data_IF_242928134455
#
_entry.id   IF_242928134455
#
_cell.length_a   1.000
_cell.length_b   1.000
_cell.length_c   1.000
_cell.angle_alpha   90.00
_cell.angle_beta   90.00
_cell.angle_gamma   90.00
#
_symmetry.space_group_name_H-M   'P 1'
#
loop_
_entity.id
_entity.type
_entity.pdbx_description
1 polymer ?
#
# COMPACT_ATOMS: atom_id res chain seq x y z
N UNK A 1 -3.53 4.95 -13.23
CA UNK A 1 -2.46 4.64 -12.37
C UNK A 1 -3.36 3.71 -11.57
N UNK A 2 -2.72 2.73 -10.84
CA UNK A 2 -3.69 1.77 -9.96
C UNK A 2 -2.55 1.42 -8.90
N UNK A 3 -3.08 1.20 -8.04
CA UNK A 3 -2.57 1.07 -6.41
C UNK A 3 -2.94 0.02 -5.53
N UNK A 4 -2.21 -1.22 -5.04
CA UNK A 4 -3.26 -1.92 -4.05
C UNK A 4 -2.12 -2.05 -2.85
N UNK A 5 -3.24 -1.37 -1.88
CA UNK A 5 -2.63 -1.99 -0.58
C UNK A 5 -3.18 -3.09 0.31
N UNK A 6 -2.23 -3.53 0.28
CA UNK A 6 -2.12 -4.65 1.63
C UNK A 6 -1.71 -4.73 2.73
N UNK A 7 -2.92 -4.27 3.99
CA UNK A 7 -2.89 -4.14 5.21
C UNK A 7 -3.56 -4.58 6.04
N UNK A 8 -2.78 -5.46 7.23
CA UNK A 8 -3.52 -5.92 8.40
C UNK A 8 -4.30 -5.21 9.20
N UNK A 9 -5.41 -5.73 9.71
CA UNK A 9 -6.25 -4.96 10.52
C UNK A 9 -5.92 -3.73 11.53
N UNK A 10 -5.50 -2.73 12.01
CA UNK A 10 -5.49 -1.80 13.03
C UNK A 10 -4.02 -1.24 12.23
N UNK A 11 -3.54 -1.53 10.82
CA UNK A 11 -1.87 -0.96 10.70
C UNK A 11 -2.31 0.34 9.73
N UNK A 12 -3.73 0.85 9.70
CA UNK A 12 -3.51 2.09 8.99
C UNK A 12 -4.53 2.28 7.44
N UNK A 13 -3.96 0.34 6.73
CA UNK A 13 -4.42 0.87 5.46
C UNK A 13 -5.59 1.83 4.97
N UNK A 14 -6.83 1.67 5.58
CA UNK A 14 -7.81 2.82 4.79
C UNK A 14 -7.45 4.02 5.56
N UNK A 15 -6.93 4.54 6.26
CA UNK A 15 -5.83 6.13 6.66
C UNK A 15 -5.50 6.18 5.14
N UNK A 16 -4.00 5.38 5.08
CA UNK A 16 -3.46 5.62 3.56
C UNK A 16 -4.37 5.58 2.70
N UNK A 17 -5.26 4.73 2.03
CA UNK A 17 -6.29 4.58 1.26
C UNK A 17 -6.99 6.28 1.63
N UNK A 18 -7.74 6.64 2.18
CA UNK A 18 -8.32 8.36 2.17
C UNK A 18 -7.29 9.18 1.89
N UNK A 19 -5.66 8.92 2.82
CA UNK A 19 -5.08 10.43 1.98
C UNK A 19 -4.24 10.09 1.17
N UNK A 20 -4.58 8.96 -0.07
CA UNK A 20 -3.71 8.70 -1.72
C UNK A 20 -5.48 9.43 -2.24
N UNK A 21 -6.65 9.42 -1.87
CA UNK A 21 -7.54 9.70 -2.58
C UNK A 21 -7.71 11.41 -2.42
N UNK A 22 -6.91 11.81 -1.13
CA UNK A 22 -6.59 13.11 -0.94
C UNK A 22 -5.80 13.78 -2.10
N UNK A 23 -4.38 13.21 -1.91
CA UNK A 23 -3.43 13.36 -2.84
C UNK A 23 -3.36 13.59 -4.37
N UNK A 24 -4.28 12.78 -4.59
CA UNK A 24 -4.33 12.40 -6.13
C UNK A 24 -5.29 13.58 -6.29
N UNK A 25 -6.11 14.12 -5.53
CA UNK A 25 -7.77 14.63 -5.96
C UNK A 25 -6.58 16.65 -6.27
N UNK A 26 -6.00 16.67 -5.08
CA UNK A 26 -5.16 18.02 -4.79
C UNK A 26 -3.66 17.77 -6.25
N UNK A 27 -3.71 16.93 -6.88
CA UNK A 27 -2.88 16.46 -8.17
C UNK A 27 -3.14 16.14 -9.26
N UNK A 28 -4.98 16.74 -9.44
CA UNK A 28 -5.76 17.00 -10.75
C UNK A 28 -5.93 15.91 -11.17
N UNK A 29 -6.02 15.08 -10.16
CA UNK A 29 -6.73 13.46 -10.88
C UNK A 29 -8.41 13.30 -9.92
N UNK A 30 -8.86 12.20 -10.94
CA UNK A 30 -9.98 11.97 -10.18
C UNK A 30 -9.59 10.56 -9.94
N UNK A 31 -10.32 10.09 -8.43
CA UNK A 31 -9.56 8.77 -7.90
C UNK A 31 -10.72 8.13 -7.32
N UNK A 32 -10.74 6.87 -6.90
CA UNK A 32 -11.55 6.06 -6.53
C UNK A 32 -10.97 5.04 -5.61
N UNK A 33 -11.46 4.98 -4.37
CA UNK A 33 -10.95 3.76 -3.61
C UNK A 33 -11.92 2.92 -3.52
N UNK A 34 -11.79 1.49 -3.24
CA UNK A 34 -12.52 0.30 -2.52
C UNK A 34 -11.90 -0.62 -1.74
N UNK A 35 -13.07 -1.47 -1.02
CA UNK A 35 -11.97 -1.92 0.12
C UNK A 35 -12.29 -3.34 -0.11
N UNK A 36 -11.72 -4.75 -0.06
CA UNK A 36 -12.04 -5.88 -0.21
C UNK A 36 -11.69 -6.18 1.60
N UNK A 37 -12.45 -6.19 2.03
CA UNK A 37 -11.69 -7.28 3.69
C UNK A 37 -11.63 -8.65 3.16
N UNK A 38 -10.09 -8.67 3.83
CA UNK A 38 -9.94 -10.00 3.93
C UNK A 38 -10.86 -11.34 4.05
N UNK A 39 -11.58 -12.01 3.20
CA UNK A 39 -12.80 -12.64 3.89
C UNK A 39 -12.75 -13.53 4.58
N UNK A 40 -11.31 -13.91 4.93
CA UNK A 40 -10.75 -14.59 6.51
C UNK A 40 -10.61 -13.44 6.96
N UNK A 41 -11.68 -13.28 8.04
CA UNK A 41 -11.31 -13.64 9.21
C UNK A 41 -10.21 -14.71 9.74
N UNK A 42 -9.52 -15.69 8.97
CA UNK A 42 -8.63 -16.38 8.69
C UNK A 42 -6.88 -15.41 8.54
N UNK A 43 -7.17 -14.23 7.41
CA UNK A 43 -6.00 -13.71 7.38
C UNK A 43 -5.41 -12.55 7.82
N UNK A 44 -6.53 -11.77 8.50
CA UNK A 44 -6.76 -10.28 9.09
C UNK A 44 -6.84 -9.16 8.35
N UNK A 45 -6.12 -9.39 6.68
CA UNK A 45 -5.80 -8.62 5.68
C UNK A 45 -6.62 -7.91 4.84
N UNK A 46 -6.81 -6.58 4.91
CA UNK A 46 -8.02 -5.59 3.83
C UNK A 46 -7.02 -5.38 2.85
N UNK A 47 -7.71 -5.53 1.50
CA UNK A 47 -7.19 -5.07 -0.05
C UNK A 47 -8.36 -3.59 0.14
N UNK A 48 -7.24 -2.48 -0.41
CA UNK A 48 -7.78 -1.38 -0.63
C UNK A 48 -6.55 -1.76 -2.30
N UNK A 49 -7.91 -0.87 -2.65
CA UNK A 49 -7.82 -1.11 -4.62
C UNK A 49 -8.41 0.84 -5.21
N UNK A 50 -6.87 1.12 -5.71
CA UNK A 50 -7.21 2.78 -6.10
C UNK A 50 -6.68 2.75 -7.21
N UNK A 51 -7.85 3.51 -8.20
CA UNK A 51 -7.49 4.20 -9.36
C UNK A 51 -7.38 5.50 -9.26
N UNK A 52 -6.17 6.03 -10.12
CA UNK A 52 -6.50 7.23 -10.12
C UNK A 52 -6.54 7.94 -12.47
N UNK A 53 -6.73 8.62 -12.51
CA UNK A 53 -7.00 9.22 -13.87
C UNK A 53 -6.94 10.31 -13.80
N UNK A 54 -6.22 10.99 -14.69
CA UNK A 54 -5.70 12.41 -14.76
C UNK A 54 -6.73 13.08 -15.15
N UNK A 55 -7.72 14.45 -14.31
CA UNK A 55 -8.82 14.98 -15.28
C UNK A 55 -8.46 16.19 -16.44
N UNK A 56 -7.28 16.78 -16.56
CA UNK A 56 -6.90 17.15 -17.76
C UNK A 56 -7.30 16.13 -18.86
N UNK A 57 -7.24 14.99 -19.12
CA UNK A 57 -7.22 13.85 -20.06
C UNK A 57 -8.73 13.15 -20.49
N UNK A 58 -9.87 13.71 -19.36
CA UNK A 58 -10.96 13.78 -19.51
C UNK A 58 -11.09 13.76 -20.82
N UNK A 59 -11.97 12.72 -21.53
CA UNK A 59 -13.21 13.18 -22.67
C UNK A 59 -13.65 14.66 -22.90
N UNK A 60 -14.50 15.48 -23.09
CA UNK A 60 -15.09 16.85 -23.03
C UNK A 60 -16.58 16.24 -22.91
N UNK A 61 -17.21 14.82 -22.98
CA UNK A 61 -18.61 13.92 -23.20
C UNK A 61 -18.76 13.60 -22.21
N UNK A 62 -17.06 12.97 -20.89
CA UNK A 62 -16.87 12.25 -20.21
C UNK A 62 -17.01 12.99 -18.58
N UNK A 63 -17.85 12.76 -17.88
CA UNK A 63 -17.72 13.83 -16.70
C UNK A 63 -16.86 12.97 -15.61
N UNK A 64 -16.70 11.57 -15.60
CA UNK A 64 -16.40 10.58 -14.54
C UNK A 64 -15.38 9.63 -15.65
N UNK A 65 -14.18 8.86 -15.27
CA UNK A 65 -13.95 7.66 -15.72
C UNK A 65 -14.65 6.43 -15.01
N UNK A 66 -15.11 5.21 -15.80
CA UNK A 66 -15.30 4.05 -15.03
C UNK A 66 -14.13 3.29 -14.60
N UNK A 67 -14.36 3.11 -13.59
CA UNK A 67 -12.88 2.63 -12.92
C UNK A 67 -13.20 1.23 -12.20
N UNK A 68 -12.46 0.17 -11.64
CA UNK A 68 -12.72 -0.88 -11.38
C UNK A 68 -12.80 -0.96 -10.20
N UNK A 69 -13.90 -2.01 -9.46
CA UNK A 69 -14.05 -2.67 -8.02
C UNK A 69 -12.97 -3.29 -7.42
N UNK A 70 -11.57 -3.91 -7.99
CA UNK A 70 -11.05 -4.91 -7.63
C UNK A 70 -9.71 -4.82 -8.45
N UNK A 71 -8.76 -4.83 -8.24
CA UNK A 71 -7.13 -5.03 -8.80
C UNK A 71 -7.25 -6.68 -10.15
N UNK A 72 -6.95 -5.90 -10.98
CA UNK A 72 -7.25 -6.76 -12.23
C UNK A 72 -5.36 -7.52 -12.07
N UNK A 73 -5.48 -8.90 -12.31
CA UNK A 73 -3.58 -9.80 -12.29
C UNK A 73 -3.36 -9.04 -13.34
N UNK A 74 -1.83 -8.75 -13.32
CA UNK A 74 -0.92 -8.56 -14.65
C UNK A 74 -1.05 -6.40 -14.62
N UNK A 75 -1.84 -5.56 -13.82
CA UNK A 75 -2.53 -4.66 -14.50
C UNK A 75 -2.45 -3.94 -12.90
N UNK A 76 -1.55 -4.21 -12.39
CA UNK A 76 -0.98 -2.89 -11.04
C UNK A 76 0.12 -2.59 -11.06
N UNK A 77 0.19 -1.07 -11.06
CA UNK A 77 1.08 -0.43 -10.93
C UNK A 77 2.29 0.09 -10.10
N UNK A 78 1.04 -0.23 -8.29
CA UNK A 78 1.95 -0.18 -7.03
C UNK A 78 1.29 -0.88 -6.25
N UNK A 79 1.71 -2.05 -5.59
CA UNK A 79 1.49 -2.70 -4.43
C UNK A 79 2.59 -2.29 -3.37
N UNK A 80 1.71 -1.53 -2.31
CA UNK A 80 2.07 -1.83 -0.84
C UNK A 80 1.64 -2.79 -0.05
N UNK A 81 2.83 -3.46 0.98
CA UNK A 81 2.27 -4.35 1.69
C UNK A 81 2.60 -3.84 3.03
N UNK A 82 1.59 -3.96 4.64
CA UNK A 82 2.45 -3.60 5.55
C UNK A 82 3.16 -4.90 6.51
N UNK A 83 3.32 -6.18 5.87
CA UNK A 83 4.21 -6.86 6.35
C UNK A 83 4.70 -7.90 5.36
N UNK A 84 5.46 -8.93 5.55
CA UNK A 84 6.17 -9.75 4.38
C UNK A 84 5.24 -11.00 3.15
N UNK A 85 3.92 -11.31 4.09
CA UNK A 85 3.58 -12.36 3.62
C UNK A 85 2.46 -11.71 3.29
N UNK A 86 1.67 -10.74 3.32
CA UNK A 86 0.98 -9.76 2.32
C UNK A 86 1.49 -9.41 0.84
N UNK A 87 2.83 -9.25 0.88
CA UNK A 87 3.27 -9.16 -0.17
C UNK A 87 3.78 -10.19 -0.97
N UNK A 88 3.59 -11.48 -0.07
CA UNK A 88 3.81 -12.95 -1.10
C UNK A 88 2.36 -12.88 -1.47
N UNK A 89 1.50 -12.94 -0.94
CA UNK A 89 -0.13 -12.81 -1.67
C UNK A 89 -0.76 -12.17 -2.43
N UNK A 90 -0.02 -11.43 -2.35
CA UNK A 90 0.03 -9.96 -3.86
C UNK A 90 0.52 -10.74 -4.97
N UNK A 91 1.89 -11.21 -4.74
CA UNK A 91 2.35 -11.89 -5.64
C UNK A 91 1.62 -13.39 -6.34
N UNK A 92 1.18 -14.25 -5.31
CA UNK A 92 0.14 -14.97 -5.40
C UNK A 92 -0.71 -14.72 -6.19
N UNK A 93 -1.17 -13.57 -5.87
CA UNK A 93 -2.27 -13.44 -6.79
C UNK A 93 -2.50 -12.84 -8.34
N UNK A 94 -1.09 -12.42 -8.95
CA UNK A 94 -0.96 -12.13 -10.30
C UNK A 94 -0.66 -10.51 -9.88
N UNK A 95 -0.53 -9.69 -8.78
CA UNK A 95 -1.18 -8.77 -8.56
C UNK A 95 0.70 -7.89 -8.82
N UNK A 96 1.80 -8.49 -8.38
CA UNK A 96 3.01 -8.53 -8.76
C UNK A 96 3.63 -8.69 -9.93
N UNK A 97 4.21 -7.68 -10.71
CA UNK A 97 4.78 -8.19 -11.95
C UNK A 97 6.01 -7.16 -12.64
N UNK A 98 6.56 -7.49 -13.68
CA UNK A 98 7.38 -6.85 -14.12
C UNK A 98 7.30 -5.19 -14.52
N UNK A 99 5.84 -4.89 -14.17
CA UNK A 99 5.85 -3.34 -14.33
C UNK A 99 5.17 -2.96 -12.82
N UNK A 100 4.94 -4.22 -12.01
CA UNK A 100 4.93 -2.97 -10.89
C UNK A 100 5.58 -2.83 -9.87
N UNK A 101 5.66 -1.76 -8.76
CA UNK A 101 6.43 -1.32 -7.98
C UNK A 101 6.02 -2.20 -6.69
N UNK A 102 6.64 -3.26 -5.76
CA UNK A 102 6.33 -3.60 -4.89
C UNK A 102 7.07 -2.78 -3.71
N UNK A 103 6.69 -2.58 -2.64
CA UNK A 103 6.87 -1.72 -1.59
C UNK A 103 6.38 -2.45 -0.64
N UNK A 104 7.42 -3.41 0.20
CA UNK A 104 6.87 -4.48 1.87
C UNK A 104 7.41 -4.04 3.19
N UNK A 105 7.05 -4.21 3.85
CA UNK A 105 7.60 -4.31 4.95
C UNK A 105 8.46 -5.78 5.32
N UNK A 106 9.34 -5.45 5.82
CA UNK A 106 9.95 -6.92 6.15
C UNK A 106 9.04 -7.53 7.63
N UNK A 107 8.74 -6.72 8.20
CA UNK A 107 8.13 -7.43 9.49
C UNK A 107 7.34 -8.19 8.99
N UNK A 108 6.74 -9.41 9.99
CA UNK A 108 6.19 -10.51 10.04
C UNK A 108 5.36 -10.58 10.96
N UNK A 109 3.71 -10.56 10.88
CA UNK A 109 2.79 -11.30 11.30
C UNK A 109 2.42 -12.83 11.15
N UNK A 110 2.89 -13.73 12.32
CA UNK A 110 2.46 -14.99 11.96
C UNK A 110 0.98 -15.58 11.45
N UNK A 111 0.17 -15.85 10.51
CA UNK A 111 -0.83 -16.77 10.46
C UNK A 111 -1.49 -17.62 11.50
N UNK A 112 -2.52 -17.54 11.36
CA UNK A 112 -3.33 -18.57 12.64
C UNK A 112 -2.81 -20.17 12.19
N UNK A 113 -2.97 -20.30 10.83
CA UNK A 113 -2.55 -21.50 10.68
C UNK A 113 -1.36 -22.01 10.47
N UNK A 114 -0.03 -21.15 10.19
CA UNK A 114 1.18 -21.14 10.74
C UNK A 114 1.49 -21.54 12.24
N UNK A 115 0.57 -20.83 13.03
CA UNK A 115 0.66 -20.59 14.53
C UNK A 115 0.07 -22.42 14.79
N UNK A 116 -1.13 -23.19 14.24
CA UNK A 116 -1.72 -23.99 14.30
C UNK A 116 -1.09 -25.02 13.70
N UNK A 117 -0.10 -25.54 13.14
CA UNK A 117 0.25 -26.31 12.39
C UNK A 117 0.99 -27.12 13.16
N UNK A 118 1.04 -28.44 13.28
CA UNK A 118 1.61 -29.34 14.24
C UNK A 118 2.86 -30.16 13.89
N UNK A 119 2.99 -29.44 12.74
CA UNK A 119 5.24 -29.15 12.46
C UNK A 119 5.36 -27.56 11.86
N UNK A 120 6.90 -27.72 11.66
CA UNK A 120 6.80 -25.87 10.64
C UNK A 120 6.05 -25.87 10.05
N UNK A 121 5.27 -25.41 9.89
CA UNK A 121 4.14 -24.72 8.77
C UNK A 121 4.65 -23.43 8.45
N UNK A 122 5.71 -22.52 8.90
CA UNK A 122 6.34 -21.61 8.89
C UNK A 122 6.36 -21.66 6.83
N UNK A 123 6.12 -20.31 6.33
CA UNK A 123 6.71 -20.32 4.95
C UNK A 123 7.79 -19.25 5.19
N UNK A 124 9.25 -19.75 4.43
CA UNK A 124 10.51 -18.62 4.81
C UNK A 124 10.03 -17.28 3.80
N UNK A 125 10.36 -16.47 5.47
CA UNK A 125 10.34 -14.78 4.59
C UNK A 125 11.62 -14.60 3.60
N UNK A 126 12.45 -15.23 3.43
CA UNK A 126 13.16 -15.10 2.61
C UNK A 126 13.42 -15.81 1.03
N UNK A 127 12.52 -16.67 1.05
CA UNK A 127 11.82 -17.08 -0.42
C UNK A 127 11.23 -16.36 -1.01
N UNK A 128 10.22 -15.53 0.15
CA UNK A 128 9.53 -14.54 -0.14
C UNK A 128 9.93 -13.69 -0.93
N UNK A 129 11.03 -12.97 -0.14
CA UNK A 129 11.70 -11.69 -0.83
C UNK A 129 12.93 -12.27 -1.93
N UNK A 130 13.10 -13.11 -1.88
CA UNK A 130 13.75 -13.44 -3.10
C UNK A 130 12.90 -13.07 -4.42
N UNK A 131 11.50 -14.28 -4.42
CA UNK A 131 10.44 -14.04 -5.35
C UNK A 131 10.30 -12.37 -5.71
N UNK A 132 9.79 -11.68 -4.67
CA UNK A 132 9.78 -10.11 -4.74
C UNK A 132 11.03 -9.76 -5.91
N UNK A 133 12.23 -9.75 -5.54
CA UNK A 133 13.40 -9.45 -6.17
C UNK A 133 13.23 -9.61 -7.58
N UNK A 134 12.73 -11.08 -8.00
CA UNK A 134 12.68 -11.51 -9.37
C UNK A 134 11.18 -11.09 -10.49
N UNK A 135 10.46 -10.93 -9.52
CA UNK A 135 8.62 -10.96 -10.37
C UNK A 135 8.30 -8.74 -10.28
N UNK A 136 8.76 -8.28 -9.46
CA UNK A 136 8.95 -7.40 -9.29
C UNK A 136 9.76 -6.19 -10.02
N UNK A 137 9.10 -5.49 -11.10
CA UNK A 137 10.00 -3.99 -11.65
C UNK A 137 11.06 -3.08 -11.09
N UNK A 138 10.54 -3.18 -9.48
CA UNK A 138 11.45 -2.26 -8.77
C UNK A 138 10.40 -2.66 -7.09
N UNK A 139 11.12 -3.51 -6.45
CA UNK A 139 11.11 -4.27 -5.14
C UNK A 139 11.99 -3.06 -4.18
N UNK A 140 11.23 -2.42 -3.04
CA UNK A 140 11.66 -1.82 -1.92
C UNK A 140 11.07 -2.53 -1.07
N UNK A 141 12.22 -3.08 0.54
CA UNK A 141 12.04 -3.55 1.43
C UNK A 141 12.87 -2.49 2.89
N UNK A 142 11.89 -2.37 3.91
CA UNK A 142 12.42 -2.19 5.48
C UNK A 142 11.50 -2.65 5.97
N UNK A 143 11.92 -2.36 7.47
CA UNK A 143 11.03 -3.26 8.66
C UNK A 143 10.02 -1.36 8.60
N UNK A 144 8.89 -1.52 8.16
CA UNK A 144 8.23 -0.14 8.72
C UNK A 144 7.36 -0.52 9.89
N UNK A 145 7.07 -1.26 10.89
CA UNK A 145 7.05 -1.54 11.75
C UNK A 145 8.00 -0.82 13.04
N UNK A 146 9.20 -1.30 12.92
CA UNK A 146 10.09 -0.73 13.44
C UNK A 146 10.21 0.77 13.30
N UNK A 147 10.02 1.33 12.52
CA UNK A 147 10.22 2.47 11.63
C UNK A 147 8.86 3.66 12.62
N UNK A 148 7.55 2.94 12.44
CA UNK A 148 6.30 3.52 13.07
C UNK A 148 6.74 3.75 14.84
N UNK A 149 7.51 2.44 15.07
CA UNK A 149 7.45 2.67 16.67
C UNK A 149 8.56 3.76 16.88
N UNK A 150 9.49 3.43 16.17
CA UNK A 150 10.32 4.89 17.05
C UNK A 150 10.31 5.66 16.67
N UNK A 151 8.86 6.04 15.34
CA UNK A 151 8.22 7.81 15.67
C UNK A 151 7.26 8.08 16.17
N UNK A 152 6.58 6.83 17.06
CA UNK A 152 5.66 7.43 18.02
C UNK A 152 4.18 6.76 17.16
N UNK A 153 4.26 6.73 16.31
CA UNK A 153 3.65 6.37 14.81
C UNK A 153 2.71 5.26 14.69
N UNK A 154 1.93 5.27 13.14
CA UNK A 154 1.12 3.79 12.58
C UNK A 154 2.03 3.52 11.56
N UNK A 155 1.98 2.06 11.14
CA UNK A 155 2.24 1.94 9.97
C UNK A 155 1.83 2.41 8.45
N UNK A 156 0.88 2.82 8.64
CA UNK A 156 0.33 3.66 7.53
C UNK A 156 0.84 4.53 7.24
N UNK A 157 1.47 5.37 8.06
CA UNK A 157 1.86 6.66 8.05
C UNK A 157 3.70 6.45 7.63
N UNK A 158 4.42 5.45 7.50
CA UNK A 158 5.31 5.19 7.17
C UNK A 158 5.06 4.12 5.69
N UNK A 159 3.89 3.35 5.60
CA UNK A 159 3.52 3.25 4.32
C UNK A 159 3.24 4.27 3.23
N UNK A 160 2.95 5.40 3.77
CA UNK A 160 2.51 7.17 2.85
C UNK A 160 3.92 7.28 3.01
N UNK A 161 5.02 7.70 3.22
CA UNK A 161 5.82 7.88 2.91
C UNK A 161 7.05 7.19 2.65
N UNK A 162 6.71 5.75 2.27
CA UNK A 162 7.44 5.16 1.48
C UNK A 162 7.28 5.28 -0.09
N UNK A 163 5.61 5.15 -0.30
CA UNK A 163 4.83 5.83 -1.47
C UNK A 163 5.34 6.91 -2.39
N UNK A 164 5.52 7.88 -1.51
CA UNK A 164 6.21 9.35 -1.78
C UNK A 164 7.15 8.88 -2.18
N UNK A 165 8.14 8.41 -1.25
CA UNK A 165 9.40 8.40 -1.61
C UNK A 165 10.48 7.52 -2.37
N UNK A 166 9.26 6.78 -2.91
CA UNK A 166 9.41 5.58 -4.16
C UNK A 166 9.54 6.45 -5.78
N UNK A 167 8.97 7.39 -5.42
CA UNK A 167 8.42 8.41 -6.72
C UNK A 167 7.61 7.47 -7.67
N UNK A 168 7.31 6.44 -7.42
CA UNK A 168 6.27 5.53 -7.85
C UNK A 168 4.98 6.16 -8.69
N UNK A 169 4.34 7.41 -7.48
CA UNK A 169 2.83 8.22 -8.52
C UNK A 169 3.43 9.33 -8.85
N UNK A 170 3.32 9.73 -9.79
CA UNK A 170 3.37 11.38 -10.39
C UNK A 170 2.71 12.65 -9.71
N UNK A 171 2.63 12.03 -8.09
CA UNK A 171 2.25 13.32 -6.95
C UNK A 171 3.30 14.21 -6.47
N UNK A 172 2.98 15.46 -6.02
CA UNK A 172 4.15 16.12 -5.60
C UNK A 172 3.84 15.74 -4.09
N UNK A 173 5.25 16.64 -3.34
CA UNK A 173 4.99 15.89 -1.95
C UNK A 173 4.32 17.03 -1.12
N UNK A 174 4.23 17.98 -1.42
CA UNK A 174 3.51 18.81 -0.93
C UNK A 174 1.68 18.23 -0.61
N UNK A 175 1.26 18.45 -1.99
CA UNK A 175 -0.32 17.36 -1.70
C UNK A 175 0.10 15.77 -0.63
N UNK A 176 1.00 15.56 0.01
CA UNK A 176 1.25 14.58 0.81
C UNK A 176 0.69 14.81 2.21
N UNK A 177 1.63 15.73 2.11
CA UNK A 177 1.93 16.96 3.32
C UNK A 177 -0.01 17.19 3.80
N UNK A 178 -0.08 17.90 3.01
CA UNK A 178 -1.48 18.58 2.92
C UNK A 178 -2.63 17.37 3.00
N UNK A 179 -2.40 16.39 2.65
CA UNK A 179 -3.48 14.99 3.06
C UNK A 179 -3.37 14.39 4.54
N UNK A 180 -1.79 14.52 4.91
CA UNK A 180 -1.61 14.04 6.66
C UNK A 180 -2.31 15.26 7.16
N UNK A 181 -2.16 16.24 6.99
CA UNK A 181 -2.89 17.57 7.97
C UNK A 181 -4.57 17.90 8.13
N UNK A 182 -4.52 17.99 6.40
CA UNK A 182 -6.50 17.34 6.43
C UNK A 182 -7.09 16.55 7.30
N UNK A 183 -6.38 14.91 7.39
CA UNK A 183 -6.91 13.84 8.34
C UNK A 183 -7.04 14.56 9.54
N UNK A 184 -6.61 15.35 10.32
CA UNK A 184 -6.74 15.85 11.59
C UNK A 184 -6.47 15.20 12.98
N UNK A 185 -6.14 13.71 12.59
CA UNK A 185 -5.66 13.29 13.95
C UNK A 185 -4.46 12.83 14.00
N UNK A 186 -3.36 13.09 14.86
CA UNK A 186 -1.65 12.75 14.70
C UNK A 186 -0.86 12.90 14.14
N UNK A 187 -1.54 14.26 13.31
CA UNK A 187 -0.98 15.30 12.25
C UNK A 187 0.86 15.36 12.95
N UNK A 188 1.14 15.61 14.30
CA UNK A 188 2.86 15.72 14.14
C UNK A 188 3.40 14.10 14.05
N UNK A 189 2.96 13.47 14.97
CA UNK A 189 3.79 12.20 14.51
C UNK A 189 3.20 11.33 12.85
N UNK A 190 2.92 11.61 12.41
CA UNK A 190 2.25 11.05 11.44
C UNK A 190 3.25 11.90 10.05
N UNK A 191 3.44 13.34 10.22
CA UNK A 191 4.19 14.03 9.27
C UNK A 191 5.78 13.85 9.35
N UNK A 192 6.14 13.49 10.85
CA UNK A 192 7.55 13.04 11.75
C UNK A 192 7.74 11.78 10.46
N UNK A 193 7.11 10.77 10.92
CA UNK A 193 7.07 9.29 10.36
C UNK A 193 6.88 9.16 8.76
N UNK A 194 6.02 9.91 8.25
CA UNK A 194 6.33 10.05 6.89
C UNK A 194 7.49 10.72 6.29
N UNK A 195 8.10 11.90 6.71
CA UNK A 195 9.45 12.55 6.32
C UNK A 195 10.81 11.32 6.34
N UNK A 196 10.45 10.78 7.56
CA UNK A 196 11.71 9.37 7.75
C UNK A 196 11.29 8.32 6.97
N UNK A 197 10.18 7.81 6.41
CA UNK A 197 10.07 6.89 5.62
C UNK A 197 9.92 7.57 4.17
N UNK A 198 10.13 8.83 3.83
CA UNK A 198 10.68 9.72 2.65
C UNK A 198 11.87 9.06 1.77
N UNK A 199 12.24 9.33 3.51
CA UNK A 199 13.85 9.90 3.07
C UNK A 199 14.71 8.95 2.04
#
# INVERSE_FOLDING_TARGET
ITVTIAALGGQGGGVVADWLIDTARRSGHVAQATSVPGVAQRTGATIYYLEFFPAAELPADLRRPVFALMPTPGDVDVVIASEIMEAGRAMQRGLVTDRTTLIASTHRVYAIQEKSHMGDGRIDSAQVRALARQQAKRYIEFDMQAMAETNGSVVGAVMFGALCGSGALPFATEHYVEAIRAGGIGIDASTRTFEAARA
#
